data_IF_111862417433
#
_entry.id   IF_111862417433
#
_cell.length_a   1.000
_cell.length_b   1.000
_cell.length_c   1.000
_cell.angle_alpha   90.00
_cell.angle_beta   90.00
_cell.angle_gamma   90.00
#
_symmetry.space_group_name_H-M   'P 1'
#
loop_
_entity.id
_entity.type
_entity.pdbx_description
1 polymer ?
#
# COMPACT_ATOMS: atom_id res chain seq x y z
N UNK A 1 -6.72 22.98 -48.75
CA UNK A 1 -8.35 22.18 -47.61
C UNK A 1 -7.99 20.89 -46.81
N UNK A 2 -6.70 20.10 -47.71
CA UNK A 2 -6.56 18.75 -47.22
C UNK A 2 -5.77 18.75 -45.79
N UNK A 3 -4.80 19.52 -45.53
CA UNK A 3 -3.51 19.87 -44.36
C UNK A 3 -4.47 20.46 -42.87
N UNK A 4 -5.73 20.84 -43.35
CA UNK A 4 -6.63 21.24 -42.48
C UNK A 4 -6.99 20.19 -41.37
N UNK A 5 -7.73 18.95 -41.89
CA UNK A 5 -8.14 17.75 -41.25
C UNK A 5 -7.34 16.85 -40.34
N UNK A 6 -5.71 17.10 -40.63
CA UNK A 6 -4.74 16.49 -39.88
C UNK A 6 -4.37 17.18 -38.57
N UNK A 7 -4.27 18.25 -38.28
CA UNK A 7 -4.30 19.33 -37.60
C UNK A 7 -5.32 18.91 -36.46
N UNK A 8 -6.21 18.80 -36.50
CA UNK A 8 -7.61 18.37 -35.60
C UNK A 8 -7.50 16.78 -34.78
N UNK A 9 -6.84 16.03 -35.50
CA UNK A 9 -7.22 14.47 -35.18
C UNK A 9 -5.79 14.20 -34.16
N UNK A 10 -4.41 15.31 -34.52
CA UNK A 10 -3.76 15.16 -33.38
C UNK A 10 -3.73 15.69 -31.97
N UNK A 11 -5.05 16.74 -31.91
CA UNK A 11 -5.39 17.02 -30.42
C UNK A 11 -6.27 16.29 -29.86
N UNK A 12 -7.14 15.39 -30.36
CA UNK A 12 -8.13 14.35 -29.40
C UNK A 12 -7.60 13.43 -28.44
N UNK A 13 -6.03 13.10 -29.10
CA UNK A 13 -5.33 11.74 -28.57
C UNK A 13 -4.80 11.67 -27.34
N UNK A 14 -5.21 12.67 -26.89
CA UNK A 14 -4.59 12.64 -25.09
C UNK A 14 -5.64 13.58 -24.13
N UNK A 15 -6.78 12.40 -23.88
CA UNK A 15 -7.65 12.52 -23.07
C UNK A 15 -6.89 11.30 -21.77
N UNK A 16 -5.98 12.10 -21.49
CA UNK A 16 -5.23 10.61 -20.35
C UNK A 16 -5.93 10.90 -19.27
N UNK A 17 -6.86 9.86 -19.54
CA UNK A 17 -7.46 9.37 -18.27
C UNK A 17 -6.98 9.43 -16.79
N UNK A 18 -7.07 10.32 -15.97
CA UNK A 18 -6.95 10.32 -14.50
C UNK A 18 -8.19 9.54 -13.79
N UNK A 19 -7.61 7.61 -14.16
CA UNK A 19 -8.51 6.85 -13.21
C UNK A 19 -7.60 7.05 -12.01
N UNK A 20 -8.40 7.60 -11.06
CA UNK A 20 -8.00 7.31 -9.82
C UNK A 20 -6.74 6.46 -9.80
N UNK A 21 -5.97 6.21 -9.70
CA UNK A 21 -5.09 5.32 -9.40
C UNK A 21 -5.25 4.61 -8.04
N UNK A 22 -6.15 3.28 -8.25
CA UNK A 22 -6.37 2.48 -7.10
C UNK A 22 -5.59 2.61 -5.67
N UNK A 23 -5.40 2.32 -4.05
CA UNK A 23 -4.80 2.76 -3.47
C UNK A 23 -3.77 1.43 -3.33
N UNK A 24 -3.11 2.09 -3.08
CA UNK A 24 -1.28 1.30 -3.71
C UNK A 24 -1.38 -0.19 -2.89
N UNK A 25 -2.49 -0.16 -1.72
CA UNK A 25 -2.09 -0.80 -0.63
C UNK A 25 -3.42 -1.78 0.06
N UNK A 26 -4.18 -1.97 0.28
CA UNK A 26 -5.67 -3.40 0.85
C UNK A 26 -5.95 -2.95 2.38
N UNK A 27 -4.65 -2.86 3.13
CA UNK A 27 -4.31 -3.03 4.40
C UNK A 27 -2.69 -2.22 4.55
N UNK A 28 -2.71 -0.72 5.37
CA UNK A 28 -0.98 -0.94 6.17
C UNK A 28 -1.72 -0.16 7.57
N UNK A 29 -1.20 -0.92 8.36
CA UNK A 29 -0.84 -0.65 10.33
C UNK A 29 0.20 -0.04 10.10
N UNK A 30 0.28 1.25 10.36
CA UNK A 30 1.53 2.31 11.16
C UNK A 30 1.21 2.20 12.35
N UNK A 31 2.42 3.05 12.53
CA UNK A 31 3.41 3.45 14.32
C UNK A 31 3.44 2.20 15.40
N UNK A 32 3.09 0.93 14.78
CA UNK A 32 3.63 -0.07 15.60
C UNK A 32 4.86 0.01 15.82
N UNK A 33 5.19 -0.98 17.52
CA UNK A 33 6.38 -2.21 17.50
C UNK A 33 6.11 -3.07 16.98
N UNK A 34 7.31 -3.66 15.82
CA UNK A 34 6.91 -4.86 15.14
C UNK A 34 7.66 -6.02 15.78
N UNK A 35 7.00 -6.81 16.20
CA UNK A 35 7.97 -8.41 16.78
C UNK A 35 7.82 -9.02 15.61
N UNK A 36 8.74 -9.26 14.88
CA UNK A 36 8.48 -10.09 13.89
C UNK A 36 8.84 -11.42 13.89
N UNK A 37 8.63 -12.37 15.50
CA UNK A 37 9.20 -13.73 15.37
C UNK A 37 10.27 -14.16 15.55
N UNK A 38 11.38 -13.37 14.96
CA UNK A 38 12.24 -14.19 14.37
C UNK A 38 13.36 -14.30 15.70
N UNK A 39 12.82 -13.73 17.13
CA UNK A 39 13.22 -13.11 18.29
C UNK A 39 14.77 -11.99 18.48
N UNK A 40 14.44 -11.38 17.58
CA UNK A 40 15.32 -10.13 17.44
C UNK A 40 14.36 -9.07 18.48
N UNK A 41 15.17 -7.94 19.22
CA UNK A 41 14.59 -7.09 19.60
C UNK A 41 13.29 -5.87 18.45
N UNK A 42 12.23 -5.48 19.15
CA UNK A 42 11.41 -4.93 18.48
C UNK A 42 11.64 -3.80 18.05
N UNK A 43 11.37 -3.23 16.63
CA UNK A 43 11.78 -1.73 15.90
C UNK A 43 10.04 -1.39 15.72
N UNK A 44 10.51 0.28 15.52
CA UNK A 44 9.12 0.62 15.19
C UNK A 44 9.19 0.84 13.41
N UNK A 45 7.90 0.67 12.92
CA UNK A 45 7.33 0.93 11.78
C UNK A 45 6.16 -0.04 11.45
N UNK A 46 5.87 0.08 9.79
CA UNK A 46 4.42 0.40 9.50
C UNK A 46 4.19 -0.97 8.17
N UNK A 47 3.18 -2.12 8.51
CA UNK A 47 3.01 -2.88 7.41
C UNK A 47 2.33 -2.55 6.36
N UNK A 48 2.23 -2.92 5.58
CA UNK A 48 1.61 -2.67 4.34
C UNK A 48 0.76 -4.47 3.69
N UNK A 49 0.04 -4.37 3.48
CA UNK A 49 -0.46 -5.92 2.88
C UNK A 49 -1.82 -5.70 1.64
N UNK A 50 -1.47 -6.49 0.55
CA UNK A 50 -2.44 -6.64 -0.83
C UNK A 50 -2.59 -8.18 -0.42
N UNK A 51 -4.04 -8.08 -0.87
CA UNK A 51 -4.56 -9.56 -0.75
C UNK A 51 -4.22 -10.11 0.06
N UNK A 52 -3.54 -11.66 0.22
CA UNK A 52 -3.32 -12.34 1.85
C UNK A 52 -1.87 -11.78 1.83
N UNK A 53 -1.22 -11.07 1.34
CA UNK A 53 0.51 -11.06 1.55
C UNK A 53 0.83 -10.08 2.03
N UNK A 54 1.99 -9.30 3.09
CA UNK A 54 2.68 -8.63 3.20
C UNK A 54 3.48 -8.63 2.46
N UNK A 55 3.28 -7.01 1.64
CA UNK A 55 3.98 -6.26 0.56
C UNK A 55 5.38 -5.59 0.68
N UNK A 56 4.94 -5.11 2.07
CA UNK A 56 6.20 -3.92 2.52
C UNK A 56 6.40 -3.76 3.92
N UNK A 57 7.06 -4.07 4.76
CA UNK A 57 7.49 -3.61 5.98
C UNK A 57 8.97 -2.37 6.06
N UNK A 58 8.47 -0.71 6.53
CA UNK A 58 9.30 -0.06 6.11
C UNK A 58 9.19 0.96 7.84
N UNK A 59 10.06 2.00 8.17
CA UNK A 59 9.72 2.71 9.40
C UNK A 59 8.67 3.37 9.10
N UNK A 60 8.14 3.75 8.00
CA UNK A 60 6.86 4.45 7.37
C UNK A 60 6.29 4.49 5.90
N UNK A 61 4.93 4.20 5.92
CA UNK A 61 4.61 4.20 4.44
C UNK A 61 3.45 4.80 4.66
N UNK A 62 3.77 6.50 3.31
CA UNK A 62 2.75 7.39 3.01
C UNK A 62 1.85 6.55 1.86
N UNK A 63 2.58 6.18 1.87
CA UNK A 63 1.15 5.54 -0.16
C UNK A 63 -0.43 5.56 0.76
N UNK A 64 -0.73 5.39 -0.27
CA UNK A 64 -2.65 5.28 -0.26
C UNK A 64 -3.19 3.80 0.34
N UNK A 65 -4.40 3.51 0.75
CA UNK A 65 -4.14 2.29 1.57
C UNK A 65 -5.76 2.18 1.35
N UNK A 66 -6.27 1.05 1.17
CA UNK A 66 -8.00 1.15 1.41
C UNK A 66 -8.51 1.30 3.00
N UNK A 67 -7.68 0.36 3.65
CA UNK A 67 -7.67 0.60 5.11
C UNK A 67 -6.16 1.25 5.56
N UNK A 68 -6.54 1.92 6.88
CA UNK A 68 -5.44 1.99 7.44
C UNK A 68 -5.84 1.59 9.01
N UNK A 69 -4.73 1.39 9.43
CA UNK A 69 -5.18 1.22 10.79
C UNK A 69 -4.09 1.44 11.81
N UNK A 70 -3.82 2.50 12.85
CA UNK A 70 -2.95 3.36 13.26
C UNK A 70 -2.64 1.97 14.84
N UNK A 71 -1.69 1.78 14.76
CA UNK A 71 -1.18 1.22 15.84
C UNK A 71 0.00 1.52 17.10
N UNK A 72 -0.21 3.04 17.17
CA UNK A 72 0.63 3.66 17.92
C UNK A 72 0.80 3.22 19.81
N UNK A 73 1.88 3.30 19.69
CA UNK A 73 1.79 2.45 21.65
C UNK A 73 1.06 0.64 21.45
N UNK A 74 0.79 0.41 20.36
CA UNK A 74 0.46 -1.13 20.34
C UNK A 74 1.60 -2.33 19.82
N UNK A 75 1.37 -3.63 19.81
CA UNK A 75 2.21 -4.11 18.72
C UNK A 75 1.82 -4.70 17.63
N UNK A 76 2.60 -4.83 16.58
CA UNK A 76 2.44 -5.65 15.24
C UNK A 76 2.98 -7.59 15.39
N UNK A 77 2.74 -8.01 15.17
CA UNK A 77 3.21 -9.53 15.67
C UNK A 77 2.62 -10.45 14.48
N UNK A 78 3.07 -11.29 13.94
CA UNK A 78 2.76 -12.69 13.30
C UNK A 78 1.31 -12.96 14.30
N UNK A 79 0.55 -13.41 13.44
CA UNK A 79 -0.72 -14.55 14.40
C UNK A 79 -0.16 -15.59 15.26
N UNK A 80 -0.71 -16.06 16.11
CA UNK A 80 -0.19 -16.90 16.72
C UNK A 80 -0.73 -18.19 16.53
N UNK A 81 0.01 -19.01 16.53
CA UNK A 81 -0.14 -20.30 15.92
C UNK A 81 -0.29 -21.64 17.29
N UNK A 82 -1.57 -22.29 17.08
CA UNK A 82 -2.29 -22.97 18.06
C UNK A 82 -1.43 -24.46 17.64
N UNK A 83 -1.08 -25.30 18.22
CA UNK A 83 -0.79 -26.63 17.22
C UNK A 83 -0.65 -27.54 18.54
N UNK A 84 -1.88 -27.24 19.47
CA UNK A 84 -2.70 -28.24 20.31
C UNK A 84 -4.23 -28.39 19.79
N UNK A 85 -4.73 -27.56 19.45
CA UNK A 85 -6.38 -27.39 18.58
C UNK A 85 -7.10 -28.93 17.72
#
# INVERSE_FOLDING_TARGET
MRALIIVAFLAVGFLSSTAAQGPSYDLVIRNGRIVDGSGSPWYRGDVAIRGDTIVRVAPSITDAATRILDAAGQVIAPGFIDIQA
#
